data_IF_923177104789
#
_entry.id   IF_923177104789
#
_cell.length_a   1.000
_cell.length_b   1.000
_cell.length_c   1.000
_cell.angle_alpha   90.00
_cell.angle_beta   90.00
_cell.angle_gamma   90.00
#
_symmetry.space_group_name_H-M   'P 1'
#
loop_
_entity.id
_entity.type
_entity.pdbx_description
1 polymer ?
#
# COMPACT_ATOMS: atom_id res chain seq x y z
N UNK A 1 -2.02 26.37 -21.27
CA UNK A 1 -1.83 25.11 -20.38
C UNK A 1 -2.01 24.96 -19.03
N UNK A 2 -3.17 24.69 -18.77
CA UNK A 2 -3.66 24.50 -16.70
C UNK A 2 -2.27 23.76 -16.22
N UNK A 3 -1.90 24.19 -15.68
CA UNK A 3 -0.73 23.04 -15.28
C UNK A 3 -1.23 23.00 -13.13
N UNK A 4 -2.39 22.96 -13.40
CA UNK A 4 -3.11 22.44 -11.59
C UNK A 4 -2.57 20.84 -11.78
N UNK A 5 -1.67 21.11 -10.62
CA UNK A 5 -1.04 19.90 -10.10
C UNK A 5 -1.84 18.44 -9.69
N UNK A 6 -3.23 18.92 -9.38
CA UNK A 6 -4.22 17.61 -9.24
C UNK A 6 -5.31 17.58 -10.27
N UNK A 7 -4.49 17.51 -11.30
CA UNK A 7 -4.79 16.92 -12.71
C UNK A 7 -5.66 15.59 -13.11
N UNK A 8 -6.82 14.92 -13.56
CA UNK A 8 -7.37 13.32 -13.25
C UNK A 8 -6.70 13.01 -14.31
N UNK A 9 -5.90 13.43 -15.43
CA UNK A 9 -4.98 12.93 -16.31
C UNK A 9 -4.00 12.64 -15.92
N UNK A 10 -3.00 13.28 -15.02
CA UNK A 10 -1.69 12.89 -14.37
C UNK A 10 -1.80 11.70 -13.59
N UNK A 11 -3.15 11.92 -12.68
CA UNK A 11 -3.66 10.81 -12.12
C UNK A 11 -3.64 9.37 -12.84
N UNK A 12 -4.51 9.73 -13.39
CA UNK A 12 -4.51 8.37 -14.42
C UNK A 12 -3.20 7.79 -14.88
N UNK A 13 -2.66 8.54 -15.80
CA UNK A 13 -1.32 8.41 -16.37
C UNK A 13 0.06 7.92 -14.87
N UNK A 14 -0.12 8.28 -14.27
CA UNK A 14 0.67 7.54 -13.41
C UNK A 14 0.18 6.57 -13.07
N UNK A 15 -0.95 6.07 -12.26
CA UNK A 15 -1.50 4.70 -11.75
C UNK A 15 -1.29 3.67 -13.38
N UNK A 16 -0.99 3.89 -14.43
CA UNK A 16 -1.21 2.98 -15.15
C UNK A 16 0.41 3.27 -16.08
N UNK A 17 1.53 3.73 -15.22
CA UNK A 17 2.66 3.92 -15.47
C UNK A 17 3.24 2.64 -14.42
N UNK A 18 2.96 2.94 -12.96
CA UNK A 18 2.79 2.07 -11.92
C UNK A 18 2.15 0.71 -12.02
N UNK A 19 1.22 0.28 -12.88
CA UNK A 19 0.86 -1.00 -12.83
C UNK A 19 1.64 -1.52 -14.18
N UNK A 20 1.55 -0.93 -15.35
CA UNK A 20 2.50 -0.92 -16.43
C UNK A 20 4.15 -1.87 -16.22
N UNK A 21 4.86 -1.09 -15.13
CA UNK A 21 6.28 -0.82 -15.01
C UNK A 21 6.02 -2.29 -13.36
N UNK A 22 4.48 -2.62 -12.79
CA UNK A 22 4.78 -4.04 -11.93
C UNK A 22 5.55 -3.23 -10.85
N UNK A 23 5.60 -1.85 -10.73
CA UNK A 23 6.85 -1.54 -9.80
C UNK A 23 6.37 -1.84 -8.00
N UNK A 24 7.28 -2.53 -7.43
CA UNK A 24 6.62 -2.60 -5.47
C UNK A 24 7.43 -1.80 -4.87
N UNK A 25 6.40 -1.00 -3.80
CA UNK A 25 7.13 0.11 -3.19
C UNK A 25 7.22 -0.65 -2.05
N UNK A 26 8.36 -0.66 -1.36
CA UNK A 26 8.64 -0.81 0.14
C UNK A 26 8.17 0.15 1.16
N UNK A 27 7.32 -0.03 2.06
CA UNK A 27 6.98 0.64 3.01
C UNK A 27 6.90 0.93 4.13
N UNK A 28 7.59 1.15 4.88
CA UNK A 28 7.88 0.96 6.54
C UNK A 28 6.95 2.38 7.22
N UNK A 29 6.27 2.10 8.48
CA UNK A 29 5.42 2.96 8.97
C UNK A 29 5.69 2.95 10.39
N UNK A 30 6.48 3.76 10.64
CA UNK A 30 7.16 3.98 11.96
C UNK A 30 6.11 4.08 12.85
N UNK A 31 4.66 4.77 12.76
CA UNK A 31 3.68 4.84 14.33
C UNK A 31 3.21 3.29 14.33
N UNK A 32 3.04 2.71 13.09
CA UNK A 32 2.66 1.36 13.36
C UNK A 32 3.38 0.25 13.75
N UNK A 33 5.06 0.45 13.36
CA UNK A 33 5.64 -0.74 13.56
C UNK A 33 5.36 -1.62 12.52
N UNK A 34 4.92 -1.52 11.38
CA UNK A 34 4.64 -2.51 10.40
C UNK A 34 5.38 -2.21 8.78
N UNK A 35 5.96 -3.02 8.50
CA UNK A 35 6.31 -2.74 6.67
C UNK A 35 5.07 -3.40 6.09
N UNK A 36 5.32 -3.20 5.06
CA UNK A 36 4.45 -3.66 3.80
C UNK A 36 4.96 -3.38 2.15
N UNK A 37 4.40 -4.35 1.18
CA UNK A 37 5.07 -3.98 -0.12
C UNK A 37 3.32 -3.44 -0.41
N UNK A 38 3.53 -2.41 -1.44
CA UNK A 38 2.91 -1.89 -2.32
C UNK A 38 2.92 -1.95 -3.92
N UNK A 39 1.45 -1.85 -4.38
CA UNK A 39 1.76 -2.09 -5.94
C UNK A 39 0.32 -2.13 -6.98
N UNK A 40 0.50 -1.66 -8.06
CA UNK A 40 -0.64 -1.02 -8.48
C UNK A 40 -0.86 -2.32 -9.26
N UNK A 41 -2.25 -3.07 -9.55
CA UNK A 41 -3.08 -3.91 -10.31
C UNK A 41 -3.77 -3.63 -11.13
N UNK A 42 -3.95 -4.30 -12.49
CA UNK A 42 -5.49 -3.65 -12.75
C UNK A 42 -6.79 -4.36 -12.40
N UNK A 43 -7.61 -4.20 -12.62
CA UNK A 43 -9.28 -4.76 -12.34
C UNK A 43 -9.41 -5.87 -13.66
N UNK A 44 -9.76 -7.11 -12.93
CA UNK A 44 -10.04 -8.02 -14.22
C UNK A 44 -11.34 -7.52 -14.64
N UNK A 45 -11.80 -7.54 -16.01
CA UNK A 45 -12.72 -7.19 -16.58
C UNK A 45 -14.40 -7.85 -16.21
N UNK A 46 -13.71 -8.98 -16.21
CA UNK A 46 -14.86 -9.81 -15.34
C UNK A 46 -15.17 -9.67 -13.66
N UNK A 47 -14.43 -8.90 -13.36
CA UNK A 47 -14.84 -8.78 -11.64
C UNK A 47 -15.32 -7.17 -11.60
N UNK A 48 -15.09 -6.42 -12.25
CA UNK A 48 -15.76 -5.35 -12.67
C UNK A 48 -17.34 -5.00 -12.49
N UNK A 49 -17.94 -5.49 -10.79
CA UNK A 49 -19.47 -4.70 -10.61
C UNK A 49 -19.90 -3.25 -11.27
N UNK A 50 -21.25 -3.07 -11.35
CA UNK A 50 -21.51 -1.51 -11.53
C UNK A 50 -21.38 -0.79 -10.59
N UNK A 51 -20.65 -1.22 -9.24
CA UNK A 51 -20.05 -0.20 -8.67
C UNK A 51 -18.56 -0.08 -8.42
N UNK A 52 -17.50 -1.06 -8.88
CA UNK A 52 -16.36 -0.78 -9.41
C UNK A 52 -15.82 -0.46 -10.61
N UNK A 53 -15.55 0.70 -10.35
CA UNK A 53 -15.54 1.82 -11.98
C UNK A 53 -13.93 1.85 -12.21
N UNK A 54 -13.19 1.35 -10.97
CA UNK A 54 -12.01 1.72 -11.03
C UNK A 54 -10.82 0.79 -12.22
N UNK A 55 -9.96 1.06 -13.23
CA UNK A 55 -9.51 0.74 -13.76
C UNK A 55 -8.20 0.12 -13.14
N UNK A 56 -7.61 0.39 -12.23
CA UNK A 56 -6.61 0.29 -11.11
C UNK A 56 -6.85 0.13 -9.81
N UNK A 57 -6.04 -0.63 -9.03
CA UNK A 57 -6.45 -0.79 -7.37
C UNK A 57 -4.97 -0.74 -7.20
N UNK A 58 -4.94 -0.54 -5.55
CA UNK A 58 -3.89 -0.78 -4.86
C UNK A 58 -4.11 -1.78 -4.07
N UNK A 59 -3.30 -2.76 -3.97
CA UNK A 59 -2.40 -3.91 -3.86
C UNK A 59 -2.02 -4.15 -2.28
N UNK A 60 -1.72 -3.90 -0.97
CA UNK A 60 -0.88 -4.20 -0.07
C UNK A 60 -0.79 -5.62 0.30
N UNK A 61 0.51 -6.05 0.26
CA UNK A 61 0.96 -7.55 0.38
C UNK A 61 2.35 -7.55 1.50
N UNK A 62 2.85 -8.95 1.95
CA UNK A 62 3.55 -8.92 2.78
C UNK A 62 4.15 -8.30 4.35
N UNK A 63 2.64 -7.70 4.62
CA UNK A 63 2.56 -6.94 6.30
C UNK A 63 3.27 -7.31 6.70
N UNK A 64 4.20 -7.10 7.87
CA UNK A 64 4.83 -7.74 8.51
C UNK A 64 4.96 -6.80 9.78
N UNK A 65 4.35 -7.03 11.23
CA UNK A 65 4.65 -6.59 12.40
C UNK A 65 5.78 -6.40 12.92
N UNK A 66 6.66 -5.40 13.09
CA UNK A 66 7.72 -5.11 13.87
C UNK A 66 7.27 -4.31 15.21
N UNK A 67 7.39 -5.86 16.21
CA UNK A 67 7.65 -5.58 17.63
C UNK A 67 8.43 -5.00 18.25
N UNK A 68 8.74 -3.77 18.44
CA UNK A 68 9.55 -3.32 19.33
C UNK A 68 9.60 -4.10 20.46
N UNK A 69 9.81 -5.32 20.78
CA UNK A 69 10.48 -6.24 21.93
C UNK A 69 11.36 -5.06 22.65
N UNK A 70 10.84 -3.81 23.79
CA UNK A 70 11.69 -3.09 24.29
C UNK A 70 12.02 -4.41 25.53
N UNK A 71 13.27 -4.50 25.71
CA UNK A 71 13.93 -5.43 26.75
C UNK A 71 13.54 -5.11 28.20
N UNK A 72 12.76 -4.15 28.31
CA UNK A 72 12.23 -3.63 29.77
C UNK A 72 10.99 -4.43 30.11
N UNK A 73 10.35 -4.61 29.10
CA UNK A 73 8.80 -5.71 29.66
C UNK A 73 9.01 -7.07 29.54
N UNK A 74 10.33 -8.08 29.07
CA UNK A 74 9.94 -9.46 28.96
C UNK A 74 10.59 -9.88 31.16
N UNK A 75 11.28 -9.10 31.82
CA UNK A 75 11.41 -9.28 33.24
C UNK A 75 10.01 -9.06 34.57
N UNK A 76 9.15 -8.97 33.94
CA UNK A 76 7.76 -8.83 34.41
C UNK A 76 6.70 -9.77 34.51
N UNK A 77 6.87 -11.34 33.63
CA UNK A 77 5.99 -12.18 33.29
C UNK A 77 6.47 -13.54 33.88
N UNK A 78 7.90 -13.55 35.39
CA UNK A 78 8.50 -14.68 35.68
C UNK A 78 8.19 -14.35 37.26
N UNK A 79 7.08 -13.63 37.50
CA UNK A 79 7.39 -13.53 39.32
C UNK A 79 5.70 -13.27 39.34
N UNK A 80 4.84 -14.71 39.79
CA UNK A 80 3.77 -14.73 40.64
C UNK A 80 3.67 -16.61 41.12
#
# INVERSE_FOLDING_TARGET
MDTHPNNKTFHATHLFNHWKKRTIKHIYSQRLGISYNSQYLANDVKCISSSERRMYWKRLDNIRLHHTTDSKTTNQLHRS
#
